data_IF_880866832647
#
_entry.id   IF_880866832647
#
_cell.length_a   1.000
_cell.length_b   1.000
_cell.length_c   1.000
_cell.angle_alpha   90.00
_cell.angle_beta   90.00
_cell.angle_gamma   90.00
#
_symmetry.space_group_name_H-M   'P 1'
#
loop_
_entity.id
_entity.type
_entity.pdbx_description
1 polymer ?
#
# COMPACT_ATOMS: atom_id res chain seq x y z
N UNK A 1 2.91 28.74 -3.28
CA UNK A 1 2.89 27.17 -2.88
C UNK A 1 1.70 26.42 -3.43
N UNK A 2 1.70 25.22 -2.71
CA UNK A 2 0.87 24.30 -3.64
C UNK A 2 0.79 23.24 -2.40
N UNK A 3 -0.60 23.16 -2.21
CA UNK A 3 -1.06 21.96 -0.92
C UNK A 3 -1.12 20.28 -1.43
N UNK A 4 -0.71 19.09 -1.23
CA UNK A 4 -0.60 18.21 -1.50
C UNK A 4 -0.72 17.39 -0.33
N UNK A 5 -1.86 16.23 -0.46
CA UNK A 5 -2.37 15.53 0.92
C UNK A 5 -1.37 13.93 0.39
N UNK A 6 -0.58 13.86 1.88
CA UNK A 6 0.12 12.79 1.54
C UNK A 6 -0.51 11.44 1.22
N UNK A 7 -0.21 10.81 0.03
CA UNK A 7 -0.55 9.37 -0.52
C UNK A 7 -1.20 9.06 0.93
N UNK A 8 -0.63 8.40 1.89
CA UNK A 8 -0.87 7.38 3.14
C UNK A 8 -1.52 8.17 4.32
N UNK A 9 -0.98 9.36 4.80
CA UNK A 9 -1.81 10.21 6.05
C UNK A 9 -3.26 11.26 5.47
N UNK A 10 -3.34 11.64 4.17
CA UNK A 10 -4.13 12.54 3.92
C UNK A 10 -3.63 13.81 4.60
N UNK A 11 -2.56 13.74 5.77
CA UNK A 11 -2.06 15.23 6.14
C UNK A 11 -1.90 16.22 4.94
N UNK A 12 -2.24 17.26 4.78
CA UNK A 12 -1.90 18.21 4.06
C UNK A 12 -0.22 18.56 4.00
N UNK A 13 0.43 18.36 3.27
CA UNK A 13 1.29 19.20 3.41
C UNK A 13 1.50 20.28 2.09
N UNK A 14 2.42 21.57 2.49
CA UNK A 14 3.13 22.31 1.91
C UNK A 14 3.93 22.19 0.79
N UNK A 15 4.13 22.25 -0.46
CA UNK A 15 4.84 22.02 -1.58
C UNK A 15 5.61 23.21 -1.81
N UNK A 16 6.93 23.76 -1.42
CA UNK A 16 7.63 24.89 -2.19
C UNK A 16 7.42 24.86 -4.18
N UNK A 17 7.70 25.96 -4.42
CA UNK A 17 7.25 25.80 -6.35
C UNK A 17 8.75 25.23 -6.98
N UNK A 18 8.77 24.64 -7.38
CA UNK A 18 10.03 23.43 -8.20
C UNK A 18 10.06 22.11 -7.75
N UNK A 19 9.14 21.95 -6.51
CA UNK A 19 9.63 20.51 -5.92
C UNK A 19 8.77 19.34 -6.62
N UNK A 20 9.84 18.10 -7.20
CA UNK A 20 9.02 17.16 -8.34
C UNK A 20 8.58 16.30 -7.15
N UNK A 21 9.09 16.26 -6.11
CA UNK A 21 8.39 14.97 -4.81
C UNK A 21 8.63 15.58 -3.55
N UNK A 22 7.95 15.37 -2.44
CA UNK A 22 7.84 15.48 -0.69
C UNK A 22 7.51 14.15 -0.29
N UNK A 23 8.23 13.95 0.74
CA UNK A 23 8.42 12.90 1.64
C UNK A 23 7.66 13.30 2.99
N UNK A 24 6.84 12.34 3.05
CA UNK A 24 6.21 12.72 4.36
C UNK A 24 7.00 12.19 5.90
N UNK A 25 6.99 13.72 6.51
CA UNK A 25 8.08 13.24 7.91
C UNK A 25 7.48 11.96 8.99
N UNK A 26 6.05 12.12 8.79
CA UNK A 26 5.44 10.79 9.72
C UNK A 26 5.24 9.76 9.41
N UNK A 27 5.39 9.43 8.24
CA UNK A 27 4.92 8.07 7.46
C UNK A 27 6.14 7.74 6.38
N UNK A 28 7.25 8.60 5.99
CA UNK A 28 7.92 8.49 4.86
C UNK A 28 7.70 8.16 3.38
N UNK A 29 6.45 8.38 3.10
CA UNK A 29 5.87 8.06 2.22
C UNK A 29 5.95 9.32 1.03
N UNK A 30 6.75 8.92 -0.32
CA UNK A 30 6.73 9.64 -0.86
C UNK A 30 6.04 9.90 -2.34
N UNK A 31 5.25 11.36 -1.93
CA UNK A 31 4.29 12.14 -3.11
C UNK A 31 4.82 12.61 -4.30
N UNK A 32 4.89 12.29 -5.40
CA UNK A 32 5.72 12.44 -6.65
C UNK A 32 4.10 13.55 -7.52
N UNK A 33 4.80 14.60 -7.52
CA UNK A 33 3.66 15.65 -8.38
C UNK A 33 3.86 15.46 -9.81
N UNK A 34 2.08 14.68 -10.18
CA UNK A 34 1.90 14.00 -11.81
C UNK A 34 2.37 15.36 -12.54
N UNK A 35 3.15 14.57 -13.63
CA UNK A 35 3.22 15.40 -14.99
C UNK A 35 2.14 15.36 -15.57
N UNK A 36 1.63 17.09 -16.01
CA UNK A 36 0.50 17.13 -16.26
C UNK A 36 0.39 17.13 -17.97
N UNK A 37 0.97 16.40 -18.73
CA UNK A 37 0.91 15.94 -20.13
C UNK A 37 -0.31 14.95 -20.27
N UNK A 38 -0.95 14.13 -19.79
CA UNK A 38 -2.10 13.61 -20.46
C UNK A 38 -3.02 14.38 -20.31
N UNK A 39 -3.50 15.61 -20.46
CA UNK A 39 -4.98 16.14 -20.00
C UNK A 39 -4.99 16.96 -21.96
N UNK A 40 -5.96 16.19 -22.69
CA UNK A 40 -6.92 16.55 -23.36
C UNK A 40 -8.08 17.18 -22.63
N UNK A 41 -8.36 18.34 -22.88
CA UNK A 41 -9.86 18.65 -22.67
C UNK A 41 -10.71 18.83 -24.30
N UNK A 42 -12.24 18.89 -23.90
CA UNK A 42 -13.28 18.22 -23.24
C UNK A 42 -14.08 18.19 -24.11
N UNK A 43 -15.12 16.83 -24.31
CA UNK A 43 -16.06 16.83 -24.21
C UNK A 43 -17.35 16.67 -23.53
N UNK A 44 -18.05 17.54 -22.66
CA UNK A 44 -18.93 17.19 -22.04
C UNK A 44 -20.30 15.84 -22.20
N UNK A 45 -20.99 15.02 -21.13
CA UNK A 45 -22.18 14.23 -21.21
C UNK A 45 -22.02 13.47 -20.48
N UNK A 46 -22.79 14.12 -18.95
CA UNK A 46 -23.20 13.21 -17.79
C UNK A 46 -22.70 12.15 -17.23
N UNK A 47 -22.02 12.63 -16.07
CA UNK A 47 -22.19 11.55 -15.04
C UNK A 47 -22.41 12.30 -13.64
N UNK A 48 -23.22 11.29 -13.17
CA UNK A 48 -23.90 11.10 -12.29
C UNK A 48 -23.19 11.74 -10.64
N UNK A 49 -23.71 12.17 -9.85
CA UNK A 49 -23.05 12.36 -8.31
C UNK A 49 -22.26 10.70 -7.49
N UNK A 50 -20.92 11.51 -7.34
CA UNK A 50 -19.61 10.29 -6.85
C UNK A 50 -20.48 9.52 -5.72
N UNK A 51 -21.46 8.21 -5.52
CA UNK A 51 -22.16 7.74 -5.21
C UNK A 51 -20.68 5.93 -4.29
N UNK A 52 -19.93 6.19 -5.17
CA UNK A 52 -18.86 5.07 -5.83
C UNK A 52 -17.70 4.76 -4.54
N UNK A 53 -17.70 5.74 -3.67
CA UNK A 53 -16.39 5.57 -3.21
C UNK A 53 -16.65 4.68 -1.69
N UNK A 54 -17.77 4.68 -1.50
CA UNK A 54 -18.55 3.67 -0.51
C UNK A 54 -18.84 2.65 -0.24
N UNK A 55 -18.97 1.83 -1.81
CA UNK A 55 -19.76 1.09 -2.05
C UNK A 55 -19.06 -0.27 -2.60
N UNK A 56 -17.48 -0.13 -2.75
CA UNK A 56 -16.97 -1.54 -3.13
C UNK A 56 -15.76 -1.93 -1.81
N UNK A 57 -16.55 -1.98 -0.64
CA UNK A 57 -15.90 -2.51 0.91
C UNK A 57 -16.41 -3.45 0.56
N UNK A 58 -17.08 -4.63 0.26
CA UNK A 58 -17.63 -5.76 -0.21
C UNK A 58 -17.58 -6.51 -1.40
N UNK A 59 -16.47 -6.24 -1.97
CA UNK A 59 -15.80 -7.35 -2.85
C UNK A 59 -14.60 -7.63 -2.14
N UNK A 60 -14.56 -9.06 -2.07
CA UNK A 60 -13.48 -9.71 -1.75
C UNK A 60 -12.05 -8.87 -2.75
N UNK A 61 -10.66 -9.02 -1.99
CA UNK A 61 -10.07 -8.74 -2.92
C UNK A 61 -9.38 -9.58 -4.07
N UNK A 62 -9.44 -9.23 -4.89
CA UNK A 62 -8.60 -10.41 -6.12
C UNK A 62 -7.46 -11.19 -6.03
N UNK A 63 -8.26 -12.84 -5.48
CA UNK A 63 -7.18 -13.35 -5.24
C UNK A 63 -6.29 -13.54 -5.91
N UNK A 64 -6.02 -13.42 -7.35
CA UNK A 64 -5.15 -13.13 -8.49
C UNK A 64 -4.07 -12.07 -8.75
N UNK A 65 -4.10 -11.05 -7.78
CA UNK A 65 -3.46 -10.01 -7.56
C UNK A 65 -2.31 -9.87 -7.48
N UNK A 66 -1.54 -8.97 -7.34
CA UNK A 66 0.08 -8.65 -7.07
C UNK A 66 -0.11 -9.24 -5.58
N UNK A 67 0.67 -10.08 -5.26
CA UNK A 67 1.08 -10.94 -4.06
C UNK A 67 2.17 -10.26 -3.17
N UNK A 68 2.08 -10.09 -2.13
CA UNK A 68 2.93 -9.93 -1.47
C UNK A 68 2.97 -10.18 0.12
N UNK A 69 3.95 -10.81 1.19
CA UNK A 69 3.34 -11.43 2.08
C UNK A 69 5.20 -10.84 3.15
N UNK A 70 4.89 -11.01 4.27
CA UNK A 70 5.74 -10.92 5.46
C UNK A 70 5.55 -11.82 6.32
N UNK A 71 6.57 -12.65 6.68
CA UNK A 71 6.80 -13.92 7.76
C UNK A 71 8.03 -13.26 8.77
N UNK A 72 7.25 -13.42 10.11
CA UNK A 72 8.51 -12.97 11.38
C UNK A 72 7.90 -14.54 12.20
N UNK A 73 9.30 -14.70 12.61
CA UNK A 73 9.75 -15.54 13.26
C UNK A 73 9.66 -14.80 15.02
N UNK A 74 9.02 -15.98 16.38
CA UNK A 74 8.81 -15.56 17.66
C UNK A 74 9.01 -16.67 18.14
N UNK A 75 10.49 -16.95 18.71
CA UNK A 75 10.68 -17.96 19.48
C UNK A 75 10.68 -17.64 21.09
N UNK A 76 10.81 -16.88 21.15
CA UNK A 76 11.44 -15.71 22.94
C UNK A 76 12.75 -16.68 23.07
N UNK A 77 13.70 -17.41 22.08
CA UNK A 77 14.69 -18.03 22.90
C UNK A 77 15.25 -17.42 24.18
N UNK A 78 16.10 -18.12 25.05
CA UNK A 78 16.20 -18.04 26.61
C UNK A 78 15.10 -16.97 27.43
N UNK A 79 13.59 -17.15 27.24
CA UNK A 79 12.99 -16.85 27.74
C UNK A 79 11.84 -18.15 28.64
N UNK A 80 11.57 -18.22 29.26
CA UNK A 80 10.39 -18.73 30.43
C UNK A 80 9.24 -19.44 29.59
N UNK A 81 9.02 -18.58 28.28
CA UNK A 81 8.06 -18.44 27.73
C UNK A 81 8.59 -19.19 26.09
N UNK A 82 9.61 -19.91 25.90
CA UNK A 82 10.24 -20.23 24.48
C UNK A 82 9.37 -21.42 23.62
N UNK A 83 9.04 -20.50 22.55
CA UNK A 83 8.32 -21.50 21.66
C UNK A 83 9.59 -21.70 20.63
N UNK A 84 9.39 -23.43 20.79
CA UNK A 84 9.73 -24.36 20.07
C UNK A 84 8.67 -24.61 18.71
N UNK A 85 9.83 -24.65 17.33
CA UNK A 85 8.74 -25.16 15.64
C UNK A 85 8.82 -23.55 15.22
N UNK A 86 8.65 -22.66 15.76
CA UNK A 86 8.41 -20.94 15.55
C UNK A 86 9.20 -21.08 13.77
N UNK A 87 10.50 -21.34 14.02
CA UNK A 87 11.72 -21.42 12.82
C UNK A 87 10.90 -22.09 11.41
N UNK A 88 10.44 -23.37 12.60
CA UNK A 88 10.34 -24.01 10.85
C UNK A 88 8.69 -23.85 9.99
N UNK A 89 8.00 -23.53 11.21
CA UNK A 89 6.77 -22.70 10.46
C UNK A 89 6.72 -21.53 9.71
N UNK A 90 7.86 -20.97 9.92
CA UNK A 90 7.85 -19.34 9.18
C UNK A 90 8.49 -19.96 7.81
N UNK A 91 9.52 -21.39 7.46
CA UNK A 91 9.86 -21.96 6.58
C UNK A 91 8.50 -22.51 5.65
N UNK A 92 7.90 -23.45 6.20
CA UNK A 92 6.44 -24.15 5.86
C UNK A 92 5.99 -22.96 5.66
N UNK A 93 5.37 -22.14 5.76
CA UNK A 93 4.87 -20.82 5.36
C UNK A 93 5.30 -20.17 4.39
N UNK A 94 6.60 -19.83 4.05
CA UNK A 94 7.32 -19.40 2.56
C UNK A 94 7.20 -20.39 2.06
N UNK A 95 7.46 -21.80 1.94
CA UNK A 95 7.01 -23.08 1.10
C UNK A 95 5.94 -22.78 0.33
N UNK A 96 5.05 -23.16 1.06
CA UNK A 96 3.77 -22.68 0.97
C UNK A 96 3.35 -21.81 -0.22
N UNK A 97 3.67 -20.40 0.50
CA UNK A 97 3.23 -19.25 -0.11
C UNK A 97 4.23 -19.31 -1.89
N UNK A 98 5.34 -19.32 -1.75
CA UNK A 98 6.00 -19.62 -2.74
C UNK A 98 5.23 -20.39 -3.94
N UNK A 99 5.48 -21.90 -3.63
CA UNK A 99 5.36 -22.91 -4.81
C UNK A 99 4.03 -23.19 -4.99
N UNK A 100 3.14 -23.10 -4.18
CA UNK A 100 1.64 -23.54 -4.16
C UNK A 100 0.69 -22.08 -4.70
N UNK A 101 1.18 -20.63 -3.52
CA UNK A 101 0.31 -19.86 -3.90
C UNK A 101 1.01 -18.61 -5.02
N UNK A 102 2.12 -19.03 -5.26
CA UNK A 102 2.98 -18.13 -6.48
C UNK A 102 3.00 -16.53 -5.83
N UNK A 103 3.43 -16.56 -4.63
CA UNK A 103 3.75 -15.51 -4.51
C UNK A 103 5.46 -15.25 -4.89
N UNK A 104 5.76 -14.26 -5.26
CA UNK A 104 6.82 -13.55 -5.76
C UNK A 104 7.93 -13.79 -4.69
#
# INVERSE_FOLDING_TARGET
>A
MLVINCSNCRTPVQVPQGARSIRCAFRRAVTRKGDARAARPPLAAHAPLSLYNHQLQGLPPNAHGRKSAVIREISYKNSRHELKGSISDAKCMLYLLVNKFRFP
#
